data_IF_672416711356
#
_entry.id   IF_672416711356
#
_cell.length_a   1.000
_cell.length_b   1.000
_cell.length_c   1.000
_cell.angle_alpha   90.00
_cell.angle_beta   90.00
_cell.angle_gamma   90.00
#
_symmetry.space_group_name_H-M   'P 1'
#
loop_
_entity.id
_entity.type
_entity.pdbx_description
1 polymer ?
#
# COMPACT_ATOMS: atom_id res chain seq x y z
N UNK A 1 -15.81 -13.69 9.81
CA UNK A 1 -15.48 -12.64 9.12
C UNK A 1 -16.20 -12.28 8.12
N UNK A 2 -16.62 -10.92 7.97
CA UNK A 2 -17.33 -10.63 6.51
C UNK A 2 -16.56 -10.90 5.18
N UNK A 3 -16.94 -11.26 4.02
CA UNK A 3 -16.40 -11.59 2.92
C UNK A 3 -15.90 -9.79 2.30
N UNK A 4 -14.56 -9.53 2.53
CA UNK A 4 -14.02 -8.20 1.93
C UNK A 4 -13.11 -8.38 0.80
N UNK A 5 -13.24 -7.24 -0.21
CA UNK A 5 -12.83 -7.25 -1.74
C UNK A 5 -11.74 -6.43 -2.01
N UNK A 6 -11.18 -6.38 -2.41
CA UNK A 6 -9.55 -5.87 -2.91
C UNK A 6 -9.54 -5.78 -4.59
N UNK A 7 -9.44 -4.63 -5.10
CA UNK A 7 -9.64 -4.84 -6.85
C UNK A 7 -8.07 -3.72 -6.69
N UNK A 8 -7.55 -4.77 -7.52
CA UNK A 8 -6.19 -3.95 -7.96
C UNK A 8 -6.10 -3.97 -9.40
N UNK A 9 -6.17 -3.15 -10.15
CA UNK A 9 -6.09 -2.50 -11.35
C UNK A 9 -4.87 -1.85 -11.70
N UNK A 10 -4.20 -2.18 -12.43
CA UNK A 10 -2.74 -1.96 -13.54
C UNK A 10 -3.41 -1.17 -15.04
N UNK A 11 -3.54 0.08 -15.08
CA UNK A 11 -3.81 0.87 -16.11
C UNK A 11 -3.06 2.18 -16.37
N UNK A 12 -2.48 2.26 -17.95
CA UNK A 12 -1.93 3.10 -18.26
C UNK A 12 -0.49 3.75 -17.31
N UNK A 13 0.01 2.71 -16.63
CA UNK A 13 1.50 2.62 -15.58
C UNK A 13 0.81 2.60 -13.84
N UNK A 14 -0.53 3.19 -14.30
CA UNK A 14 -1.34 3.48 -12.81
C UNK A 14 -1.62 2.48 -12.12
N UNK A 15 -1.22 2.22 -10.72
CA UNK A 15 -2.19 1.18 -10.15
C UNK A 15 -3.19 1.67 -9.06
N UNK A 16 -4.35 1.66 -9.57
CA UNK A 16 -5.31 1.80 -8.71
C UNK A 16 -6.05 0.56 -7.78
N UNK A 17 -6.26 1.09 -6.28
CA UNK A 17 -6.98 0.05 -5.17
C UNK A 17 -8.52 0.32 -5.39
N UNK A 18 -9.37 -0.48 -5.25
CA UNK A 18 -10.48 -0.44 -4.55
C UNK A 18 -11.14 -1.62 -3.51
N UNK A 19 -11.49 -0.89 -2.44
CA UNK A 19 -11.69 -1.59 -1.31
C UNK A 19 -13.14 -1.63 -0.92
N UNK A 20 -13.62 -2.71 -0.99
CA UNK A 20 -14.93 -3.16 -0.06
C UNK A 20 -15.36 -3.87 1.02
N UNK A 21 -15.87 -3.34 2.01
CA UNK A 21 -16.29 -3.87 2.88
C UNK A 21 -15.33 -4.06 3.69
N UNK A 22 -14.05 -3.32 3.91
CA UNK A 22 -12.62 -3.42 3.70
C UNK A 22 -12.64 -2.78 5.38
N UNK A 23 -12.11 -3.01 6.56
CA UNK A 23 -11.03 -2.50 7.73
C UNK A 23 -9.70 -2.21 7.55
N UNK A 24 -9.81 -1.13 8.34
CA UNK A 24 -8.42 -0.56 8.44
C UNK A 24 -7.60 -1.63 8.77
N UNK A 25 -7.54 -2.96 10.00
CA UNK A 25 -6.90 -4.09 10.23
C UNK A 25 -6.80 -5.23 8.97
N UNK A 26 -7.86 -5.13 8.35
CA UNK A 26 -7.78 -6.56 7.16
C UNK A 26 -7.07 -5.81 6.12
N UNK A 27 -6.92 -4.43 5.84
CA UNK A 27 -5.82 -3.91 4.85
C UNK A 27 -5.00 -3.79 5.18
N UNK A 28 -4.59 -3.87 6.85
CA UNK A 28 -3.00 -3.80 7.41
C UNK A 28 -2.51 -4.63 6.95
N UNK A 29 -3.64 -5.89 7.15
CA UNK A 29 -2.91 -7.38 6.84
C UNK A 29 -2.77 -7.71 5.22
N UNK A 30 -3.55 -7.34 4.78
CA UNK A 30 -3.17 -7.28 3.04
C UNK A 30 -1.78 -6.79 2.84
N UNK A 31 -1.26 -5.37 3.36
CA UNK A 31 -0.34 -4.62 3.32
C UNK A 31 0.41 -5.34 3.63
N UNK A 32 0.97 -6.43 4.90
CA UNK A 32 1.63 -7.14 5.12
C UNK A 32 2.11 -8.02 4.29
N UNK A 33 1.10 -9.01 3.41
CA UNK A 33 0.90 -9.91 2.55
C UNK A 33 1.62 -9.33 1.54
N UNK A 34 1.48 -8.25 1.03
CA UNK A 34 1.91 -7.65 -0.56
C UNK A 34 3.66 -7.34 0.05
N UNK A 35 3.97 -6.95 1.55
CA UNK A 35 5.66 -6.56 1.58
C UNK A 35 6.13 -8.01 1.31
N UNK A 36 5.73 -9.41 2.21
CA UNK A 36 5.98 -10.92 1.78
C UNK A 36 6.45 -10.98 0.13
N UNK A 37 5.07 -10.62 -0.42
CA UNK A 37 5.57 -10.88 -2.06
C UNK A 37 6.48 -10.21 -2.36
N UNK A 38 6.93 -8.90 -2.16
CA UNK A 38 8.05 -8.32 -2.80
C UNK A 38 9.19 -8.85 -2.25
N UNK A 39 9.72 -9.27 -0.87
CA UNK A 39 10.09 -9.89 -0.41
C UNK A 39 11.14 -11.15 -1.00
N UNK A 40 9.69 -11.85 -1.27
CA UNK A 40 10.12 -12.98 -2.24
C UNK A 40 10.73 -12.81 -3.84
N UNK A 41 9.91 -11.90 -4.11
CA UNK A 41 10.44 -11.40 -5.68
C UNK A 41 11.94 -11.05 -5.61
N UNK A 42 12.15 -9.91 -4.41
CA UNK A 42 13.25 -9.53 -4.21
C UNK A 42 14.46 -10.63 -4.47
N UNK A 43 14.23 -11.39 -3.27
CA UNK A 43 15.51 -12.49 -3.24
C UNK A 43 15.34 -13.24 -4.85
N UNK A 44 14.27 -13.63 -5.47
CA UNK A 44 14.60 -14.55 -6.79
C UNK A 44 15.63 -13.54 -7.53
N UNK A 45 15.45 -12.11 -7.81
CA UNK A 45 16.00 -11.33 -8.34
C UNK A 45 17.44 -11.30 -7.44
N UNK A 46 17.98 -12.08 -6.44
CA UNK A 46 19.34 -11.82 -5.77
C UNK A 46 19.29 -10.13 -4.93
N UNK A 47 18.14 -9.76 -4.48
CA UNK A 47 18.59 -8.76 -3.94
C UNK A 47 18.76 -9.17 -2.73
N UNK A 48 19.61 -8.05 -1.70
CA UNK A 48 19.84 -8.77 -0.43
C UNK A 48 18.75 -8.33 0.82
N UNK A 49 18.37 -9.30 1.40
CA UNK A 49 16.66 -8.76 2.37
C UNK A 49 17.00 -7.64 2.88
N UNK A 50 17.70 -7.25 3.71
CA UNK A 50 18.08 -5.77 3.97
C UNK A 50 18.09 -4.98 2.73
N UNK A 51 18.32 -4.88 1.77
CA UNK A 51 17.88 -3.97 0.67
C UNK A 51 16.38 -3.91 0.11
N UNK A 52 15.92 -5.33 0.06
CA UNK A 52 14.35 -5.14 0.17
C UNK A 52 13.69 -4.37 0.99
N UNK A 53 14.49 -4.51 2.57
CA UNK A 53 13.61 -3.68 3.43
C UNK A 53 13.80 -2.16 3.38
N UNK A 54 14.27 -1.70 3.02
CA UNK A 54 15.33 -0.77 3.14
C UNK A 54 14.20 0.24 1.99
N UNK A 55 14.48 -0.16 0.60
CA UNK A 55 13.75 0.35 -0.14
C UNK A 55 12.31 0.34 -0.43
N UNK A 56 11.58 -0.82 0.49
CA UNK A 56 10.16 -1.09 1.27
C UNK A 56 9.63 0.48 2.09
N UNK A 57 10.37 0.66 3.20
CA UNK A 57 10.18 1.00 3.88
C UNK A 57 10.30 2.85 3.61
N UNK A 58 11.50 3.22 2.34
CA UNK A 58 11.69 4.34 1.95
C UNK A 58 10.38 4.97 1.43
N UNK A 59 9.55 3.94 0.03
CA UNK A 59 8.20 3.87 0.02
C UNK A 59 7.19 4.47 0.51
N UNK A 60 7.57 3.37 1.97
CA UNK A 60 6.14 3.66 2.40
C UNK A 60 6.27 5.44 3.32
N UNK A 61 7.88 5.84 3.82
CA UNK A 61 7.46 7.42 4.20
C UNK A 61 7.78 7.80 2.95
N UNK A 62 7.67 7.83 2.47
CA UNK A 62 7.46 8.83 0.73
C UNK A 62 5.95 9.02 0.94
N UNK A 63 4.88 7.93 0.94
CA UNK A 63 3.54 7.83 0.71
C UNK A 63 3.45 8.96 1.76
N UNK A 64 3.69 8.09 3.47
CA UNK A 64 3.37 8.68 4.01
C UNK A 64 3.64 10.45 4.08
N UNK A 65 3.97 10.92 3.83
CA UNK A 65 4.80 12.29 3.98
C UNK A 65 3.95 13.14 2.70
N UNK A 66 3.59 12.26 1.71
CA UNK A 66 2.92 12.81 0.36
C UNK A 66 1.29 13.28 1.03
N UNK A 67 0.98 11.88 1.70
CA UNK A 67 -0.15 12.06 2.16
C UNK A 67 -0.30 13.35 3.63
N UNK A 68 0.11 13.69 4.09
CA UNK A 68 0.47 14.89 5.59
C UNK A 68 0.85 15.73 4.41
N UNK A 69 1.35 15.75 3.56
CA UNK A 69 1.39 17.21 2.59
C UNK A 69 -0.30 17.52 2.39
N UNK A 70 -0.96 16.61 1.69
CA UNK A 70 -1.97 16.63 1.16
C UNK A 70 -3.25 17.03 2.18
N UNK A 71 -3.03 16.49 3.44
CA UNK A 71 -4.11 16.95 4.18
C UNK A 71 -3.42 18.48 5.13
N UNK A 72 -2.59 18.34 4.72
CA UNK A 72 -2.14 20.06 5.51
C UNK A 72 -2.37 20.97 4.24
N UNK A 73 -2.72 21.00 3.39
CA UNK A 73 -2.94 21.57 1.71
C UNK A 73 -4.57 21.61 2.11
N UNK A 74 -5.28 20.39 2.60
CA UNK A 74 -6.71 20.46 2.28
C UNK A 74 -7.19 19.82 1.52
N UNK A 75 -6.25 19.13 0.62
CA UNK A 75 -6.88 18.37 -0.84
C UNK A 75 -7.45 17.15 -0.98
N UNK A 76 -7.15 16.53 0.38
CA UNK A 76 -7.92 15.07 1.17
C UNK A 76 -8.52 15.97 2.29
N UNK A 77 -10.13 14.98 1.94
CA UNK A 77 -10.97 15.37 3.41
C UNK A 77 -10.88 13.76 4.07
N UNK A 78 -10.40 13.38 5.45
CA UNK A 78 -10.47 11.84 5.30
C UNK A 78 -11.99 11.77 5.97
N UNK A 79 -12.85 12.32 6.19
CA UNK A 79 -14.09 11.92 5.84
C UNK A 79 -15.48 12.09 4.88
N UNK A 80 -14.47 11.95 3.92
CA UNK A 80 -15.44 11.92 2.29
C UNK A 80 -15.05 10.97 1.76
N UNK A 81 -14.90 9.20 2.33
CA UNK A 81 -14.73 8.07 1.90
C UNK A 81 -16.28 7.28 2.35
N UNK A 82 -17.10 8.14 1.12
CA UNK A 82 -18.41 7.35 1.05
C UNK A 82 -17.96 6.52 -0.15
#
# INVERSE_FOLDING_TARGET
>A
MRDCKLIVTVRDDKVNFEGQDISVEELAQIAGFLQVFVGMEGLKRGLDMDDVKNNMLDIHLAAMETLEEQLRAGKLDPDDSS
#
